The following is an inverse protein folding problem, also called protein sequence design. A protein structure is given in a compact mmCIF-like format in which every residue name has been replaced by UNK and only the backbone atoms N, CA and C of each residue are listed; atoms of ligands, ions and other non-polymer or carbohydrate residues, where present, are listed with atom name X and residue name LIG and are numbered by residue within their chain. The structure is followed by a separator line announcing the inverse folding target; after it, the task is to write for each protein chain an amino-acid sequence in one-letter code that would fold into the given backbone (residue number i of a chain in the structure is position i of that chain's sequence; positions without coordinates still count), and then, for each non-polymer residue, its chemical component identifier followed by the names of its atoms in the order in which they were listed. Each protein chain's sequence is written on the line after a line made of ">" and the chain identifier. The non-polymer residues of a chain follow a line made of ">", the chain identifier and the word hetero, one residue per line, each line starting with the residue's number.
data_IF_452938973485
#
_entry.id   IF_452938973485
#
_cell.length_a   1.000
_cell.length_b   1.000
_cell.length_c   1.000
_cell.angle_alpha   90.00
_cell.angle_beta   90.00
_cell.angle_gamma   90.00
#
_symmetry.space_group_name_H-M   'P 1'
#
loop_
_entity.id
_entity.type
_entity.pdbx_description
1 polymer ?
#
# COMPACT_ATOMS: atom_id res chain seq x y z
N UNK A 1 3.02 51.80 10.22
CA UNK A 1 3.92 50.73 9.63
C UNK A 1 3.33 49.31 9.93
N UNK A 2 2.70 48.86 9.02
CA UNK A 2 2.11 47.52 8.92
C UNK A 2 2.40 46.85 8.32
N UNK A 3 3.07 46.00 7.70
CA UNK A 3 2.68 45.16 6.19
C UNK A 3 1.63 44.39 6.20
N UNK A 4 1.05 44.20 5.42
CA UNK A 4 0.36 42.97 4.44
C UNK A 4 1.21 42.26 3.79
N UNK A 5 1.33 41.16 4.20
CA UNK A 5 1.65 40.07 3.16
C UNK A 5 0.65 40.03 2.60
N UNK A 6 1.02 39.73 0.78
CA UNK A 6 0.11 38.94 0.33
C UNK A 6 0.06 37.29 0.47
N UNK A 7 -1.22 36.84 0.18
CA UNK A 7 -1.61 35.66 0.60
C UNK A 7 -2.08 35.34 -1.09
N UNK A 8 -0.46 34.71 -1.80
CA UNK A 8 -0.39 34.41 -2.66
C UNK A 8 -1.88 33.24 -2.95
N UNK A 9 -3.27 33.69 -3.57
CA UNK A 9 -4.27 32.65 -4.19
C UNK A 9 -3.59 31.99 -5.07
N UNK A 10 -3.18 31.01 -5.31
CA UNK A 10 -3.03 29.74 -6.05
C UNK A 10 -3.91 29.01 -6.82
N UNK A 11 -5.04 30.01 -7.32
CA UNK A 11 -6.12 29.30 -7.96
C UNK A 11 -5.70 28.08 -8.35
N UNK A 12 -6.14 27.15 -7.92
CA UNK A 12 -6.07 25.82 -8.59
C UNK A 12 -7.33 26.06 -9.81
N UNK A 13 -6.91 25.52 -11.24
CA UNK A 13 -7.99 25.93 -11.88
C UNK A 13 -8.60 24.35 -11.96
N UNK A 14 -10.02 24.96 -12.41
CA UNK A 14 -11.16 23.94 -12.05
C UNK A 14 -10.95 22.87 -12.80
N UNK A 15 -11.26 21.48 -12.86
CA UNK A 15 -10.82 19.90 -12.89
C UNK A 15 -11.42 20.06 -14.50
N UNK A 16 -12.00 20.61 -14.76
CA UNK A 16 -12.65 21.15 -16.42
C UNK A 16 -11.83 21.36 -17.11
N UNK A 17 -10.98 22.29 -16.80
CA UNK A 17 -9.52 22.81 -17.50
C UNK A 17 -8.51 21.68 -17.64
N UNK A 18 -8.06 21.40 -17.23
CA UNK A 18 -7.32 19.90 -16.81
C UNK A 18 -7.39 18.61 -17.43
N UNK A 19 -8.63 18.48 -17.58
CA UNK A 19 -9.27 17.60 -18.38
C UNK A 19 -9.42 18.00 -19.85
N UNK A 20 -9.76 18.73 -20.05
CA UNK A 20 -9.85 19.27 -21.90
C UNK A 20 -8.48 19.81 -22.30
N UNK A 21 -7.34 19.94 -21.66
CA UNK A 21 -6.01 19.74 -21.76
C UNK A 21 -5.49 18.41 -22.33
N UNK A 22 -5.96 17.23 -21.21
CA UNK A 22 -5.22 15.95 -21.63
C UNK A 22 -5.99 15.50 -22.16
N UNK A 23 -7.39 15.75 -22.47
CA UNK A 23 -8.07 15.17 -23.76
C UNK A 23 -7.20 15.70 -25.11
N UNK A 24 -7.06 17.14 -25.33
CA UNK A 24 -6.49 17.61 -26.09
C UNK A 24 -4.95 16.83 -26.68
N UNK A 25 -3.94 16.87 -25.41
CA UNK A 25 -2.85 15.88 -25.51
C UNK A 25 -2.95 14.52 -26.10
N UNK A 26 -4.14 13.74 -25.72
CA UNK A 26 -4.35 12.57 -25.96
C UNK A 26 -4.61 12.37 -27.41
N UNK A 27 -5.38 13.47 -28.14
CA UNK A 27 -5.68 13.43 -29.30
C UNK A 27 -4.99 13.12 -30.40
N UNK A 28 -3.39 14.07 -30.02
CA UNK A 28 -2.52 14.58 -30.20
C UNK A 28 -1.48 13.04 -30.27
N UNK A 29 -1.90 12.32 -29.64
CA UNK A 29 -0.70 10.76 -29.25
C UNK A 29 -2.07 9.50 -30.76
N UNK A 30 -2.68 9.82 -30.45
CA UNK A 30 -3.52 8.86 -31.41
C UNK A 30 -3.63 9.33 -32.61
N UNK A 31 -1.98 8.83 -33.24
CA UNK A 31 -1.70 8.97 -34.71
C UNK A 31 -2.54 8.46 -35.39
N UNK A 32 -3.38 8.99 -35.88
CA UNK A 32 -4.12 8.15 -37.22
C UNK A 32 -3.18 8.04 -38.10
N UNK A 33 -2.78 6.25 -38.02
CA UNK A 33 -2.05 5.69 -39.19
C UNK A 33 -2.97 5.89 -40.09
N UNK A 34 -2.86 6.16 -41.47
CA UNK A 34 -3.55 6.04 -42.65
C UNK A 34 -3.45 4.95 -42.60
N UNK A 35 -4.24 4.21 -43.07
CA UNK A 35 -4.12 2.71 -43.58
C UNK A 35 -3.75 2.77 -44.68
N UNK A 36 -2.50 2.77 -45.44
CA UNK A 36 -2.31 2.70 -46.82
C UNK A 36 -3.10 0.93 -47.13
N UNK A 37 -3.75 1.64 -48.28
CA UNK A 37 -3.44 0.42 -50.02
C UNK A 37 -3.91 -1.07 -49.36
N UNK A 38 -5.25 -1.54 -49.90
CA UNK A 38 -4.79 -3.15 -50.28
C UNK A 38 -6.23 -4.06 -49.79
N UNK A 39 -7.06 -3.74 -49.58
CA UNK A 39 -8.45 -4.54 -49.64
C UNK A 39 -10.05 -4.33 -50.42
N UNK A 40 -9.58 -4.84 -51.41
CA UNK A 40 -11.47 -5.10 -52.33
C UNK A 40 -12.22 -5.51 -51.11
N UNK A 41 -12.72 -4.92 -50.27
CA UNK A 41 -13.91 -5.37 -49.26
C UNK A 41 -15.32 -5.09 -50.16
N UNK A 42 -15.91 -6.28 -50.31
CA UNK A 42 -17.01 -5.68 -51.39
C UNK A 42 -17.68 -5.43 -50.33
N UNK A 43 -18.79 -4.11 -50.56
CA UNK A 43 -19.13 -3.67 -49.79
C UNK A 43 -21.05 -5.05 -49.35
N UNK A 44 -20.70 -5.42 -48.16
CA UNK A 44 -22.26 -6.56 -47.97
C UNK A 44 -23.51 -5.08 -47.33
N UNK A 45 -24.48 -4.93 -48.32
CA UNK A 45 -25.39 -4.52 -47.71
C UNK A 45 -25.66 -3.61 -46.15
N UNK A 46 -25.26 -2.00 -46.25
CA UNK A 46 -25.19 -1.60 -44.97
C UNK A 46 -26.83 -2.02 -44.75
N UNK A 47 -27.07 -2.99 -43.37
CA UNK A 47 -27.42 -3.40 -42.58
C UNK A 47 -28.58 -2.00 -42.16
N UNK A 48 -29.88 -1.87 -41.74
CA UNK A 48 -30.22 -0.70 -41.21
C UNK A 48 -30.00 -0.70 -39.64
N UNK A 49 -29.32 -0.91 -39.15
CA UNK A 49 -28.82 -1.32 -37.55
C UNK A 49 -27.62 -0.37 -37.26
N UNK A 50 -26.52 0.18 -38.22
CA UNK A 50 -25.65 0.92 -38.15
C UNK A 50 -25.65 2.10 -37.35
N UNK A 51 -26.83 3.16 -36.97
CA UNK A 51 -26.75 3.82 -35.99
C UNK A 51 -27.12 3.39 -34.75
N UNK A 52 -27.71 2.17 -34.62
CA UNK A 52 -28.29 1.43 -33.10
C UNK A 52 -26.98 0.87 -32.75
N UNK A 53 -25.82 0.04 -33.81
CA UNK A 53 -24.73 -0.52 -33.20
C UNK A 53 -24.22 0.99 -32.32
N UNK A 54 -23.74 1.97 -33.22
CA UNK A 54 -22.93 2.98 -32.74
C UNK A 54 -23.65 3.71 -31.53
N UNK A 55 -25.02 3.82 -31.57
CA UNK A 55 -26.06 4.56 -30.47
C UNK A 55 -25.44 3.57 -28.99
N UNK A 56 -25.59 2.04 -29.23
CA UNK A 56 -25.62 1.10 -28.33
C UNK A 56 -24.14 1.44 -27.65
N UNK A 57 -22.88 1.44 -28.74
CA UNK A 57 -21.63 1.29 -28.59
C UNK A 57 -20.95 2.65 -27.61
N UNK A 58 -21.77 3.85 -27.85
CA UNK A 58 -21.83 4.91 -27.20
C UNK A 58 -22.41 4.93 -25.70
N UNK A 59 -23.38 4.38 -25.90
CA UNK A 59 -24.40 4.14 -24.04
C UNK A 59 -23.33 3.33 -23.17
N UNK A 60 -22.90 2.10 -24.32
CA UNK A 60 -21.96 0.89 -23.01
C UNK A 60 -20.69 1.70 -22.93
N UNK A 61 -20.14 2.84 -23.57
CA UNK A 61 -18.84 3.01 -23.19
C UNK A 61 -19.18 4.50 -22.19
N UNK A 62 -20.47 4.77 -22.24
CA UNK A 62 -20.98 6.22 -21.09
C UNK A 62 -21.25 5.38 -20.05
N UNK A 63 -20.74 4.01 -19.49
CA UNK A 63 -20.81 3.94 -18.46
C UNK A 63 -19.71 3.21 -17.84
N UNK A 64 -18.31 3.88 -17.40
CA UNK A 64 -16.90 4.02 -17.00
C UNK A 64 -17.29 4.79 -15.62
N UNK A 65 -17.39 3.85 -14.83
CA UNK A 65 -17.40 3.99 -13.14
C UNK A 65 -15.88 4.68 -12.80
N UNK A 66 -15.90 5.72 -12.64
CA UNK A 66 -14.75 6.55 -12.12
C UNK A 66 -14.52 5.13 -10.33
N UNK A 67 -13.71 4.42 -11.23
CA UNK A 67 -12.56 4.14 -9.41
C UNK A 67 -11.66 5.14 -8.91
N UNK A 68 -11.79 5.53 -8.12
CA UNK A 68 -10.88 6.52 -7.80
C UNK A 68 -10.17 5.71 -6.60
N UNK A 69 -9.11 5.31 -7.04
CA UNK A 69 -8.14 4.17 -6.62
C UNK A 69 -7.04 5.65 -6.28
N UNK A 70 -7.21 6.69 -5.99
CA UNK A 70 -6.83 7.44 -5.50
C UNK A 70 -6.69 7.76 -3.65
N UNK A 71 -5.39 7.25 -3.51
CA UNK A 71 -5.11 8.17 -1.60
C UNK A 71 -5.65 9.55 -1.44
N UNK A 72 -6.79 9.14 -0.66
CA UNK A 72 -7.55 10.35 -0.32
C UNK A 72 -6.49 10.98 0.36
N UNK A 73 -6.27 12.60 -0.10
CA UNK A 73 -5.58 13.35 0.78
C UNK A 73 -5.86 13.17 2.40
N UNK A 74 -5.37 13.11 3.49
CA UNK A 74 -5.51 12.69 4.97
C UNK A 74 -4.77 13.84 5.36
N UNK A 75 -6.06 14.70 5.64
CA UNK A 75 -4.99 16.10 6.40
C UNK A 75 -3.96 15.98 7.76
N UNK A 76 -3.24 16.85 7.22
CA UNK A 76 -2.41 16.48 8.55
C UNK A 76 -2.55 16.99 9.80
N UNK A 77 -2.68 15.89 10.08
CA UNK A 77 -3.28 15.65 11.74
C UNK A 77 -1.87 16.22 12.76
N UNK A 78 -2.51 17.14 13.78
CA UNK A 78 -2.09 17.73 14.92
C UNK A 78 -1.16 16.74 15.45
N UNK A 79 0.28 16.87 15.74
CA UNK A 79 1.44 15.77 16.01
C UNK A 79 0.84 16.43 17.42
N UNK A 80 0.45 15.35 18.48
CA UNK A 80 0.28 15.96 19.54
C UNK A 80 2.52 16.18 20.32
N UNK A 81 2.60 17.21 20.91
CA UNK A 81 4.11 17.91 21.23
C UNK A 81 3.94 17.09 22.42
N UNK A 82 3.43 17.03 23.33
CA UNK A 82 3.42 16.09 24.33
C UNK A 82 2.65 14.59 24.70
N UNK A 83 3.08 13.98 25.13
CA UNK A 83 2.65 12.21 24.79
C UNK A 83 2.56 11.86 26.66
N UNK A 84 1.38 11.10 27.24
CA UNK A 84 1.69 10.90 28.18
C UNK A 84 2.44 9.61 28.37
N UNK A 85 3.24 9.33 29.55
CA UNK A 85 4.09 8.21 29.98
C UNK A 85 2.69 7.05 30.42
N UNK A 86 1.43 6.90 29.84
CA UNK A 86 0.67 5.84 30.06
C UNK A 86 1.15 4.75 28.87
N UNK A 87 0.96 3.81 29.59
CA UNK A 87 1.09 2.47 28.37
C UNK A 87 0.43 1.46 27.36
N UNK A 88 -0.06 1.77 26.79
CA UNK A 88 -1.47 1.35 25.69
C UNK A 88 -0.63 0.80 24.30
N UNK A 89 0.02 -0.41 24.43
CA UNK A 89 0.66 -0.54 23.24
C UNK A 89 0.03 -0.55 21.81
N UNK A 90 0.22 0.07 20.57
CA UNK A 90 0.10 -0.49 19.40
C UNK A 90 0.30 -0.64 18.46
N UNK A 91 0.03 -1.08 17.64
CA UNK A 91 0.51 -1.45 16.41
C UNK A 91 0.74 -0.85 15.25
N UNK A 92 1.56 0.01 14.65
CA UNK A 92 1.65 1.48 13.60
C UNK A 92 2.35 0.86 12.58
N UNK A 93 2.12 1.67 11.31
CA UNK A 93 2.53 1.33 10.20
C UNK A 93 3.21 2.93 9.39
N UNK A 94 4.39 2.86 8.97
CA UNK A 94 4.40 4.14 7.80
C UNK A 94 5.23 3.36 6.83
N UNK A 95 4.60 3.53 5.69
CA UNK A 95 5.19 2.82 4.55
C UNK A 95 4.57 0.95 4.63
N UNK A 96 5.94 0.46 4.57
CA UNK A 96 6.65 -0.76 4.47
C UNK A 96 6.59 -1.40 5.86
N UNK A 97 7.27 -0.21 6.60
CA UNK A 97 7.80 -0.52 8.09
C UNK A 97 6.68 -0.53 9.06
N UNK A 98 6.56 -1.71 9.84
CA UNK A 98 5.43 -2.05 10.92
C UNK A 98 6.08 -1.95 12.08
N UNK A 99 6.25 -1.32 13.12
CA UNK A 99 6.64 -0.96 14.56
C UNK A 99 5.18 -1.31 15.98
N UNK A 100 5.55 -1.53 16.82
CA UNK A 100 5.00 -1.47 17.95
C UNK A 100 5.66 -0.03 19.10
N UNK A 101 4.15 0.55 19.29
CA UNK A 101 4.60 1.74 20.20
C UNK A 101 4.31 2.07 21.44
N UNK A 102 4.64 1.86 22.35
CA UNK A 102 4.53 2.68 23.67
C UNK A 102 2.97 3.16 24.40
N UNK A 103 2.62 3.80 23.17
CA UNK A 103 1.58 4.17 22.89
C UNK A 103 0.68 5.21 21.74
N UNK A 104 -0.72 5.15 21.78
CA UNK A 104 -0.90 6.25 20.56
C UNK A 104 -0.08 7.31 19.92
N UNK A 105 -0.18 8.04 20.58
CA UNK A 105 0.79 9.45 20.84
C UNK A 105 1.53 9.05 20.57
N UNK A 106 2.39 8.68 20.95
CA UNK A 106 4.23 7.74 20.48
C UNK A 106 4.05 7.62 19.13
N UNK A 107 2.64 6.94 18.56
CA UNK A 107 3.09 6.47 17.20
C UNK A 107 2.50 7.79 16.35
N UNK A 108 1.85 8.77 16.64
CA UNK A 108 1.35 9.40 16.05
C UNK A 108 2.02 10.78 15.84
N UNK A 109 2.91 10.84 16.75
CA UNK A 109 3.92 11.90 17.23
C UNK A 109 5.32 11.50 16.11
N UNK A 110 5.79 10.58 15.34
CA UNK A 110 6.62 9.65 14.98
C UNK A 110 5.82 9.62 13.46
N UNK A 111 4.52 10.18 13.23
CA UNK A 111 4.13 10.27 11.56
C UNK A 111 3.29 8.59 11.45
N UNK A 112 3.43 7.65 12.49
CA UNK A 112 2.92 6.30 12.34
C UNK A 112 1.53 6.27 12.39
N UNK A 113 1.07 5.44 11.12
CA UNK A 113 -0.68 5.18 11.03
C UNK A 113 -0.76 3.91 11.97
N UNK A 114 -1.89 4.05 12.87
CA UNK A 114 -2.11 3.16 13.88
C UNK A 114 -2.97 1.89 13.00
N UNK A 115 -2.97 0.87 13.07
CA UNK A 115 -3.80 -0.35 12.42
C UNK A 115 -4.81 -1.06 13.41
N UNK A 116 -3.66 -1.05 14.43
CA UNK A 116 -4.32 -2.25 15.65
C UNK A 116 -3.98 -2.01 16.58
N UNK A 117 -4.85 -2.09 18.17
CA UNK A 117 -4.32 -1.73 19.33
C UNK A 117 -4.19 -3.17 19.80
N UNK A 118 -2.99 -3.23 20.54
CA UNK A 118 -1.76 -3.96 20.75
C UNK A 118 -0.26 -3.60 20.08
N UNK A 119 0.29 -4.91 20.49
CA UNK A 119 1.82 -5.42 19.67
C UNK A 119 1.35 -5.58 18.46
N UNK A 120 2.62 -5.35 17.12
CA UNK A 120 2.65 -6.06 16.06
C UNK A 120 2.79 -7.72 16.44
N UNK A 121 1.81 -8.34 15.07
CA UNK A 121 2.00 -10.25 15.55
C UNK A 121 2.94 -10.71 14.73
N UNK A 122 3.45 -9.33 13.75
CA UNK A 122 4.39 -9.89 12.81
C UNK A 122 5.93 -9.24 13.09
N UNK A 123 6.52 -10.09 13.47
CA UNK A 123 7.93 -9.88 13.46
C UNK A 123 8.66 -8.24 14.00
N UNK A 124 9.44 -8.79 15.56
CA UNK A 124 10.28 -8.01 15.87
C UNK A 124 9.57 -6.47 16.80
N UNK A 125 8.82 -7.36 17.88
CA UNK A 125 8.23 -5.79 19.36
C UNK A 125 8.54 -6.63 20.02
N UNK A 126 9.85 -6.93 21.06
CA UNK A 126 9.96 -7.66 21.96
C UNK A 126 10.90 -8.42 21.90
N UNK A 127 12.27 -7.44 22.08
CA UNK A 127 13.76 -8.11 22.60
C UNK A 127 13.54 -8.87 22.05
N UNK A 128 14.97 -9.12 21.80
CA UNK A 128 15.91 -9.80 21.89
C UNK A 128 16.19 -9.58 23.88
N UNK A 129 14.58 -10.54 24.23
CA UNK A 129 14.21 -11.29 25.60
C UNK A 129 15.39 -12.06 25.35
N UNK A 130 17.00 -11.52 26.39
CA UNK A 130 17.86 -12.66 26.28
C UNK A 130 17.35 -13.82 27.25
N UNK A 131 17.00 -14.92 26.26
CA UNK A 131 16.27 -15.71 26.38
C UNK A 131 17.65 -16.23 27.66
N UNK A 132 17.07 -16.40 28.60
CA UNK A 132 18.11 -17.33 29.05
C UNK A 132 17.59 -18.87 29.15
N UNK A 133 18.43 -19.60 28.46
CA UNK A 133 18.48 -21.20 28.46
C UNK A 133 19.19 -21.76 29.23
N UNK A 134 18.85 -22.95 29.66
CA UNK A 134 20.17 -23.42 30.82
C UNK A 134 21.07 -23.94 29.51
N UNK A 135 21.92 -24.78 30.31
CA UNK A 135 23.02 -25.35 29.14
C UNK A 135 22.73 -26.80 29.28
N UNK A 136 21.58 -27.24 28.79
CA UNK A 136 20.98 -28.83 28.95
C UNK A 136 21.03 -28.93 27.57
N UNK A 137 21.74 -30.01 27.37
CA UNK A 137 21.81 -30.29 25.88
C UNK A 137 20.87 -31.72 25.69
N UNK A 138 19.86 -31.41 24.88
CA UNK A 138 18.53 -31.87 24.47
C UNK A 138 18.32 -31.84 23.19
N UNK A 139 18.66 -32.14 22.50
CA UNK A 139 19.31 -31.88 20.40
C UNK A 139 17.69 -31.70 19.76
N UNK A 140 17.70 -30.89 19.32
CA UNK A 140 16.25 -31.11 18.52
C UNK A 140 16.54 -30.08 17.27
N UNK A 141 15.49 -30.91 16.25
CA UNK A 141 15.65 -30.41 15.02
C UNK A 141 14.45 -29.10 14.32
N UNK A 142 14.89 -28.05 14.07
CA UNK A 142 14.73 -26.60 14.02
C UNK A 142 14.38 -26.34 12.86
N UNK A 143 13.41 -25.66 12.25
CA UNK A 143 13.56 -25.04 10.98
C UNK A 143 12.65 -23.56 10.70
N UNK A 144 13.79 -23.02 9.77
CA UNK A 144 13.85 -21.48 9.44
C UNK A 144 13.46 -21.24 8.41
N UNK A 145 12.93 -20.55 7.40
CA UNK A 145 12.83 -19.90 6.39
C UNK A 145 13.08 -21.30 4.93
N UNK A 146 12.76 -22.18 5.69
CA UNK A 146 13.53 -23.52 4.70
C UNK A 146 14.78 -24.29 4.98
N UNK A 147 15.18 -23.83 5.80
CA UNK A 147 16.84 -24.03 6.37
C UNK A 147 16.49 -24.94 7.86
N UNK A 148 17.06 -26.22 8.09
CA UNK A 148 16.29 -26.87 8.77
C UNK A 148 17.96 -27.27 10.04
N UNK A 149 17.97 -27.28 11.31
CA UNK A 149 19.63 -27.35 11.48
C UNK A 149 19.06 -27.64 13.47
N UNK A 150 19.85 -28.54 13.48
CA UNK A 150 19.98 -28.65 15.05
C UNK A 150 20.49 -28.19 15.70
N UNK A 151 19.63 -27.87 16.99
CA UNK A 151 19.95 -27.39 18.07
C UNK A 151 20.80 -27.78 19.31
N UNK A 152 20.96 -27.13 20.26
CA UNK A 152 21.69 -27.82 21.58
C UNK A 152 20.10 -28.10 22.49
N UNK A 153 18.97 -27.24 22.22
CA UNK A 153 18.26 -27.38 22.95
C UNK A 153 17.12 -26.75 22.53
N UNK A 154 15.75 -27.22 22.55
CA UNK A 154 14.30 -26.46 22.30
C UNK A 154 14.43 -25.03 22.46
N UNK A 155 15.58 -24.40 23.89
CA UNK A 155 15.18 -22.87 24.37
C UNK A 155 16.52 -22.14 23.37
N UNK A 156 17.37 -22.81 22.74
CA UNK A 156 18.34 -22.17 22.39
C UNK A 156 17.49 -21.72 20.77
N UNK A 157 16.95 -23.09 19.99
CA UNK A 157 15.78 -22.73 18.70
C UNK A 157 15.29 -21.68 18.65
N UNK A 158 14.40 -21.93 19.88
CA UNK A 158 13.13 -20.31 20.09
C UNK A 158 13.71 -19.61 19.98
N UNK A 159 15.11 -19.15 20.59
CA UNK A 159 15.51 -17.57 20.65
C UNK A 159 16.56 -17.50 19.39
N UNK A 160 16.80 -18.60 19.14
CA UNK A 160 17.29 -17.80 17.35
C UNK A 160 16.21 -18.29 16.12
N UNK A 161 15.20 -17.91 16.63
CA UNK A 161 13.53 -17.74 15.98
C UNK A 161 13.78 -18.70 15.22
N UNK A 162 13.79 -19.75 15.32
CA UNK A 162 14.11 -21.72 14.79
C UNK A 162 12.58 -22.24 15.61
N UNK A 163 11.81 -22.44 14.64
CA UNK A 163 10.79 -23.58 14.88
C UNK A 163 10.59 -25.39 14.73
N UNK A 164 10.43 -25.49 16.12
CA UNK A 164 10.89 -27.15 16.25
C UNK A 164 10.42 -27.95 15.53
N UNK A 165 10.61 -28.75 14.38
CA UNK A 165 10.11 -29.62 14.02
C UNK A 165 10.30 -31.58 14.43
N UNK A 166 10.79 -31.97 15.21
CA UNK A 166 11.40 -32.87 15.71
C UNK A 166 12.19 -33.10 17.14
N UNK A 167 12.03 -34.08 17.56
CA UNK A 167 12.43 -33.78 19.53
C UNK A 167 14.09 -34.64 19.38
N UNK A 168 14.52 -34.57 17.87
CA UNK A 168 16.03 -35.08 17.79
C UNK A 168 16.84 -34.75 17.01
N UNK A 169 18.08 -34.87 16.54
CA UNK A 169 19.07 -34.15 15.45
C UNK A 169 17.97 -34.23 14.33
N UNK A 170 18.42 -33.08 13.61
CA UNK A 170 18.03 -32.94 12.03
C UNK A 170 20.13 -33.56 11.44
#
# INVERSE_FOLDING_TARGET
>A
MGQIEAVGQGFAAPQTVVAFAAWNARISRVGMGLPDGGGHMRLPAICRQGPVIFILAALLAACTVVVDDGPRPHPPRPHPQLCTMQYQPVCARRGGDRQTFANACLAEREGYRIERDGPCRDGGGGGGEQTFCTREYAPVCARRHGQVRTFPNACEARAADYRVVGDGPC
#
